data_IF_518418881059
#
_entry.id   IF_518418881059
#
_cell.length_a   1.000
_cell.length_b   1.000
_cell.length_c   1.000
_cell.angle_alpha   90.00
_cell.angle_beta   90.00
_cell.angle_gamma   90.00
#
_symmetry.space_group_name_H-M   'P 1'
#
loop_
_entity.id
_entity.type
_entity.pdbx_description
1 polymer ?
#
# COMPACT_ATOMS: atom_id res chain seq x y z
N UNK A 1 20.03 -1.77 11.64
CA UNK A 1 19.86 -0.12 12.18
C UNK A 1 18.45 0.21 12.84
N UNK A 2 18.20 1.06 13.46
CA UNK A 2 17.16 2.19 13.31
C UNK A 2 17.23 3.52 13.39
N UNK A 3 16.11 4.25 13.54
CA UNK A 3 15.70 5.37 13.22
C UNK A 3 15.43 5.81 15.22
N UNK A 4 16.61 6.76 15.52
CA UNK A 4 16.09 7.05 17.03
C UNK A 4 15.59 8.28 17.26
N UNK A 5 14.79 8.81 15.73
CA UNK A 5 13.83 9.84 16.03
C UNK A 5 12.32 9.73 14.87
N UNK A 6 11.49 10.21 14.78
CA UNK A 6 10.30 10.22 14.28
C UNK A 6 11.23 11.06 12.88
N UNK A 7 11.51 10.65 12.10
CA UNK A 7 12.07 11.16 10.84
C UNK A 7 11.20 11.50 9.78
N UNK A 8 10.83 12.30 8.28
CA UNK A 8 10.21 12.47 7.27
C UNK A 8 10.96 12.27 6.22
N UNK A 9 10.97 11.57 5.42
CA UNK A 9 11.74 10.89 4.28
C UNK A 9 11.09 11.06 3.26
N UNK A 10 11.56 11.66 2.30
CA UNK A 10 11.45 11.10 0.61
C UNK A 10 11.40 9.72 -0.02
N UNK A 11 10.37 8.77 -0.31
CA UNK A 11 10.73 7.69 -0.39
C UNK A 11 10.23 7.04 -1.19
N UNK A 12 10.33 5.76 -2.03
CA UNK A 12 9.38 4.69 -2.98
C UNK A 12 9.05 3.92 -1.90
N UNK A 13 7.82 3.77 -2.39
CA UNK A 13 7.17 2.64 -1.81
C UNK A 13 6.51 2.12 -3.14
N UNK A 14 5.24 0.80 -2.62
CA UNK A 14 4.34 0.04 -3.25
C UNK A 14 3.04 0.35 -2.88
N UNK A 15 2.07 0.35 -3.81
CA UNK A 15 0.58 -0.15 -3.49
C UNK A 15 0.25 -1.20 -4.52
N UNK A 16 -0.06 -2.50 -3.51
CA UNK A 16 -0.90 -3.40 -4.17
C UNK A 16 -1.52 -3.32 -4.71
N UNK A 17 -1.70 -4.84 -6.08
CA UNK A 17 -2.97 -4.35 -6.78
C UNK A 17 -3.60 -5.91 -7.11
N UNK A 18 -4.46 -6.47 -7.21
CA UNK A 18 -5.25 -7.06 -7.49
C UNK A 18 -4.59 -8.72 -6.63
N UNK A 19 -4.40 -8.65 -5.49
CA UNK A 19 -3.92 -9.49 -4.67
C UNK A 19 -4.80 -11.10 -4.86
N UNK A 20 -3.92 -11.94 -5.18
CA UNK A 20 -4.78 -13.44 -5.36
C UNK A 20 -3.91 -14.57 -4.72
N UNK A 21 -4.77 -15.21 -4.08
CA UNK A 21 -3.88 -16.37 -3.47
C UNK A 21 -3.67 -17.69 -4.34
N UNK A 22 -3.22 -18.31 -4.52
CA UNK A 22 -2.70 -19.24 -5.21
C UNK A 22 -3.70 -20.55 -4.79
N UNK A 23 -4.75 -21.24 -4.98
CA UNK A 23 -5.55 -22.02 -4.81
C UNK A 23 -5.07 -23.35 -4.43
N UNK A 24 -3.84 -23.91 -4.76
CA UNK A 24 -3.51 -25.07 -4.18
C UNK A 24 -2.42 -24.33 -3.51
N UNK A 25 -1.73 -25.28 -1.96
CA UNK A 25 -0.53 -24.76 -1.22
C UNK A 25 0.71 -25.91 -1.76
N UNK A 26 2.04 -24.82 -1.67
CA UNK A 26 3.40 -24.94 -1.73
C UNK A 26 4.22 -24.77 -0.57
N UNK A 27 4.54 -25.89 -0.12
CA UNK A 27 5.17 -26.21 0.90
C UNK A 27 4.49 -25.65 2.27
N UNK A 28 3.22 -25.98 2.15
CA UNK A 28 2.40 -25.69 3.54
C UNK A 28 1.85 -24.23 3.45
N UNK A 29 2.22 -23.43 2.06
CA UNK A 29 1.79 -21.75 2.18
C UNK A 29 0.97 -21.43 0.86
N UNK A 30 0.09 -20.86 0.86
CA UNK A 30 -0.82 -20.05 -0.42
C UNK A 30 0.19 -19.33 -0.68
N UNK A 31 0.62 -19.28 -1.56
CA UNK A 31 1.55 -18.32 -2.19
C UNK A 31 0.51 -17.05 -3.05
N UNK A 32 1.02 -15.88 -2.43
CA UNK A 32 0.63 -15.00 -2.69
C UNK A 32 1.22 -13.95 -4.14
N UNK A 33 0.07 -14.02 -5.14
CA UNK A 33 0.21 -13.15 -6.73
C UNK A 33 -0.37 -11.72 -6.47
N UNK A 34 0.47 -10.93 -6.32
CA UNK A 34 -0.09 -9.29 -6.75
C UNK A 34 0.84 -8.43 -8.28
N UNK A 35 -0.20 -7.52 -8.39
CA UNK A 35 0.39 -6.46 -9.02
C UNK A 35 0.57 -5.32 -8.27
N UNK A 36 2.28 -4.69 -8.33
CA UNK A 36 2.51 -3.22 -7.91
C UNK A 36 2.55 -2.05 -8.43
N UNK A 37 2.28 -1.16 -7.94
CA UNK A 37 2.08 0.21 -8.59
C UNK A 37 3.46 1.14 -7.33
N UNK A 38 4.47 1.36 -8.17
CA UNK A 38 5.32 2.87 -7.14
C UNK A 38 4.71 3.59 -6.92
N UNK A 39 4.99 4.07 -5.79
CA UNK A 39 4.34 5.44 -5.31
C UNK A 39 5.96 6.22 -4.75
N UNK A 40 6.08 7.24 -5.34
CA UNK A 40 6.99 8.33 -5.03
C UNK A 40 6.37 9.17 -3.59
N UNK A 41 6.70 9.83 -2.51
CA UNK A 41 5.74 10.27 -1.62
C UNK A 41 7.12 10.93 -0.53
N UNK A 42 6.68 11.96 0.57
CA UNK A 42 7.03 12.09 1.42
C UNK A 42 5.85 11.28 2.83
N UNK A 43 7.02 10.81 3.48
CA UNK A 43 6.34 9.31 4.89
C UNK A 43 7.43 9.61 5.98
N UNK A 44 5.91 9.96 6.91
CA UNK A 44 6.56 9.45 8.23
C UNK A 44 7.26 8.52 9.11
N UNK A 45 7.92 8.20 9.41
CA UNK A 45 8.37 7.12 9.68
C UNK A 45 8.72 7.25 11.44
N UNK A 46 8.14 6.29 12.60
CA UNK A 46 8.61 6.96 14.04
C UNK A 46 10.18 6.26 14.47
N UNK A 47 10.58 7.13 15.46
CA UNK A 47 11.47 6.28 16.15
C UNK A 47 11.23 4.85 16.19
N UNK A 48 12.40 3.98 16.22
CA UNK A 48 12.16 2.31 16.22
C UNK A 48 12.00 1.83 15.16
N UNK A 49 11.82 2.74 13.89
CA UNK A 49 11.74 1.94 12.64
C UNK A 49 13.21 1.19 12.28
N UNK A 50 12.73 0.48 10.94
CA UNK A 50 13.77 -0.60 11.62
C UNK A 50 14.68 0.02 10.06
N UNK A 51 15.79 0.37 9.82
CA UNK A 51 16.55 0.76 9.01
C UNK A 51 17.94 -0.24 8.49
N UNK A 52 17.33 -0.82 7.25
CA UNK A 52 18.33 -1.91 6.82
C UNK A 52 19.24 -1.11 5.65
N UNK A 53 20.63 -1.50 5.74
CA UNK A 53 21.59 -0.68 4.60
C UNK A 53 21.79 -2.14 3.53
N UNK A 54 22.10 -1.77 2.18
CA UNK A 54 22.18 -2.20 1.32
C UNK A 54 23.12 -2.56 1.22
N UNK A 55 24.29 -1.57 1.62
CA UNK A 55 26.11 -2.12 0.94
C UNK A 55 26.74 -3.09 1.89
N UNK A 56 26.30 -3.85 1.39
CA UNK A 56 26.81 -5.64 2.62
C UNK A 56 26.65 -6.76 1.84
N UNK A 57 27.46 -7.56 1.91
CA UNK A 57 27.57 -9.12 1.18
C UNK A 57 25.89 -9.56 1.27
N UNK A 58 25.33 -9.76 1.79
CA UNK A 58 23.84 -10.06 2.32
C UNK A 58 22.98 -8.95 1.30
N UNK A 59 23.30 -8.32 0.43
CA UNK A 59 21.98 -7.22 0.33
C UNK A 59 20.65 -8.08 -0.83
N UNK A 60 21.93 -9.13 -1.89
CA UNK A 60 21.01 -9.70 -2.84
C UNK A 60 19.95 -10.98 -1.97
N UNK A 61 20.27 -11.60 -0.65
CA UNK A 61 18.60 -12.25 0.12
C UNK A 61 18.06 -11.20 0.57
N UNK A 62 18.81 -9.46 1.34
CA UNK A 62 17.83 -9.09 1.77
C UNK A 62 16.98 -8.23 0.45
N UNK A 63 17.23 -7.83 -0.70
CA UNK A 63 16.52 -7.36 -1.37
C UNK A 63 15.21 -8.40 -2.25
N UNK A 64 15.84 -9.41 -2.09
CA UNK A 64 15.01 -10.61 -2.67
C UNK A 64 14.24 -11.06 -1.81
N UNK A 65 14.37 -10.89 -0.43
CA UNK A 65 13.17 -11.16 0.59
C UNK A 65 11.94 -10.00 0.84
N UNK A 66 12.24 -8.68 0.34
CA UNK A 66 11.78 -7.40 0.77
C UNK A 66 11.37 -6.67 -0.70
N UNK A 67 11.84 -7.04 -1.77
CA UNK A 67 11.14 -6.57 -2.75
C UNK A 67 9.51 -7.13 -3.18
N UNK A 68 8.30 -6.44 -3.25
CA UNK A 68 7.21 -7.54 -3.42
C UNK A 68 7.27 -8.08 -4.79
N UNK A 69 7.86 -7.81 -5.17
CA UNK A 69 8.20 -8.49 -7.30
C UNK A 69 8.72 -9.74 -7.15
N UNK A 70 9.54 -9.64 -5.80
CA UNK A 70 10.83 -11.39 -5.87
C UNK A 70 10.00 -12.40 -5.32
N UNK A 71 10.44 -13.56 -6.57
CA UNK A 71 10.07 -15.28 -6.49
C UNK A 71 9.89 -15.12 -5.12
N UNK A 72 10.64 -15.09 -4.36
CA UNK A 72 10.80 -15.87 -2.85
C UNK A 72 10.35 -14.26 -1.65
N UNK A 73 9.91 -13.30 -2.29
CA UNK A 73 9.54 -12.02 -1.05
C UNK A 73 8.75 -12.91 0.09
N UNK A 74 9.04 -12.52 1.00
CA UNK A 74 8.25 -12.44 2.38
C UNK A 74 6.64 -11.93 2.02
N UNK A 75 6.13 -11.00 1.30
CA UNK A 75 5.09 -11.06 0.75
C UNK A 75 4.24 -12.05 -0.06
N UNK A 76 5.12 -12.91 -0.98
CA UNK A 76 4.69 -13.93 -1.87
C UNK A 76 4.23 -15.10 -1.20
N UNK A 77 5.33 -15.05 0.31
CA UNK A 77 5.41 -16.07 1.79
C UNK A 77 4.07 -16.10 2.26
N UNK A 78 3.44 -14.41 2.39
CA UNK A 78 2.49 -14.74 3.30
C UNK A 78 2.63 -13.84 4.57
N UNK A 79 3.90 -13.51 4.74
CA UNK A 79 4.63 -12.56 5.75
C UNK A 79 3.86 -11.31 6.15
N UNK A 80 2.99 -10.77 5.28
CA UNK A 80 2.24 -9.49 5.11
C UNK A 80 1.12 -9.18 4.71
N UNK A 81 0.56 -10.63 4.86
CA UNK A 81 -1.24 -10.36 4.58
C UNK A 81 -1.59 -9.66 5.42
N UNK A 82 -1.42 -9.12 6.57
CA UNK A 82 -2.22 -8.07 7.30
C UNK A 82 -2.32 -6.66 6.32
N UNK A 83 -1.66 -6.80 5.57
CA UNK A 83 -1.68 -4.85 4.46
C UNK A 83 -2.75 -5.24 3.47
N UNK A 84 -3.24 -6.46 3.17
CA UNK A 84 -4.35 -6.77 2.29
C UNK A 84 -5.42 -7.25 2.67
N UNK A 85 -5.97 -6.96 4.43
CA UNK A 85 -7.38 -6.66 5.29
C UNK A 85 -7.87 -5.53 4.70
N UNK A 86 -9.56 -5.42 4.34
CA UNK A 86 -9.90 -3.84 4.61
C UNK A 86 -10.38 -4.23 6.46
N UNK A 87 -9.66 -2.96 6.75
CA UNK A 87 -10.20 -2.77 8.49
C UNK A 87 -11.55 -2.30 8.64
N UNK A 88 -11.75 -1.66 7.61
CA UNK A 88 -12.70 -1.20 7.99
C UNK A 88 -13.99 -1.06 6.78
N UNK A 89 -15.53 -1.36 7.19
CA UNK A 89 -16.43 -1.08 5.73
C UNK A 89 -17.52 0.01 6.17
N UNK A 90 -17.62 0.71 5.34
CA UNK A 90 -18.82 1.51 5.29
C UNK A 90 -19.94 0.79 4.95
N UNK A 91 -21.04 0.93 5.33
CA UNK A 91 -21.97 1.17 4.94
C UNK A 91 -23.08 1.54 3.85
N UNK A 92 -23.97 1.08 3.49
CA UNK A 92 -23.88 1.75 1.53
C UNK A 92 -25.24 2.77 2.01
N UNK A 93 -25.93 3.00 3.11
CA UNK A 93 -26.38 3.99 3.82
C UNK A 93 -25.74 5.27 4.05
N UNK A 94 -24.94 4.86 4.39
CA UNK A 94 -23.15 6.10 5.09
C UNK A 94 -23.06 6.62 4.03
N UNK A 95 -22.30 5.69 2.77
CA UNK A 95 -21.79 6.59 1.36
C UNK A 95 -22.50 6.71 0.41
N UNK A 96 -23.88 6.70 0.00
CA UNK A 96 -24.57 7.78 -0.32
C UNK A 96 -24.90 9.55 -0.17
N UNK A 97 -25.36 9.27 0.80
CA UNK A 97 -25.53 10.94 1.28
C UNK A 97 -23.64 11.81 1.34
N UNK A 98 -22.70 10.77 1.26
CA UNK A 98 -20.92 11.68 1.89
C UNK A 98 -20.69 11.42 0.17
N UNK A 99 -21.23 10.40 -0.82
CA UNK A 99 -20.95 10.68 -2.53
C UNK A 99 -21.20 11.73 -2.96
N UNK A 100 -22.65 12.31 -2.35
CA UNK A 100 -23.19 13.27 -2.88
C UNK A 100 -23.08 14.46 -3.01
N UNK A 101 -22.48 14.58 -1.33
CA UNK A 101 -22.02 15.58 -0.39
C UNK A 101 -20.13 16.10 -1.17
N UNK A 102 -19.60 14.70 -1.74
CA UNK A 102 -18.10 15.29 -1.91
C UNK A 102 -18.25 15.54 -3.55
N UNK A 103 -19.55 15.53 -4.23
CA UNK A 103 -19.53 15.42 -5.56
C UNK A 103 -20.39 17.20 -5.65
N UNK A 104 -21.10 17.28 -4.78
CA UNK A 104 -20.93 19.17 -4.69
C UNK A 104 -20.23 19.85 -4.26
N UNK A 105 -19.12 19.13 -3.00
CA UNK A 105 -17.85 20.03 -2.84
C UNK A 105 -16.52 19.92 -3.24
N UNK A 106 -16.62 19.03 -4.41
CA UNK A 106 -15.61 18.85 -5.40
C UNK A 106 -15.73 18.83 -6.80
N UNK A 107 -15.86 19.87 -7.48
CA UNK A 107 -15.42 19.66 -8.96
C UNK A 107 -15.00 18.70 -9.87
N UNK A 108 -13.67 18.90 -9.55
CA UNK A 108 -12.71 17.62 -9.89
C UNK A 108 -12.92 16.75 -9.75
N UNK A 109 -13.19 16.32 -8.55
CA UNK A 109 -13.66 14.49 -8.17
C UNK A 109 -15.01 14.41 -9.10
N UNK A 110 -15.99 15.72 -9.41
CA UNK A 110 -17.52 14.80 -10.08
C UNK A 110 -16.90 15.06 -11.86
N UNK A 111 -15.76 15.57 -12.26
CA UNK A 111 -15.33 15.22 -13.71
C UNK A 111 -14.72 14.28 -13.71
N UNK A 112 -13.82 13.44 -12.80
CA UNK A 112 -13.25 12.51 -12.36
C UNK A 112 -14.34 11.21 -12.81
N UNK A 113 -15.51 11.17 -11.86
CA UNK A 113 -15.92 10.26 -11.91
C UNK A 113 -17.25 10.30 -13.32
N UNK A 114 -17.38 11.56 -13.81
CA UNK A 114 -18.02 11.59 -15.32
C UNK A 114 -17.46 10.90 -16.27
N UNK A 115 -15.99 11.14 -16.64
CA UNK A 115 -15.18 10.97 -17.22
C UNK A 115 -15.07 9.20 -17.60
N UNK A 116 -14.90 8.80 -15.40
CA UNK A 116 -14.68 7.06 -15.52
C UNK A 116 -15.89 6.41 -16.30
N UNK A 117 -17.05 7.06 -15.89
CA UNK A 117 -18.85 6.87 -16.47
C UNK A 117 -18.50 6.40 -17.48
N UNK A 118 -18.09 7.53 -18.15
CA UNK A 118 -18.07 7.14 -19.96
C UNK A 118 -17.11 6.84 -20.94
N UNK A 119 -15.65 6.25 -19.68
CA UNK A 119 -14.75 5.69 -20.42
C UNK A 119 -14.70 3.94 -20.29
N UNK A 120 -15.51 3.56 -19.13
CA UNK A 120 -15.07 2.48 -18.19
C UNK A 120 -16.80 1.83 -18.59
N UNK A 121 -17.12 1.01 -19.33
CA UNK A 121 -18.60 0.55 -18.99
C UNK A 121 -19.04 -0.73 -18.26
N UNK A 122 -17.59 -0.91 -17.84
CA UNK A 122 -17.96 -2.26 -16.26
C UNK A 122 -17.90 -1.59 -14.96
N UNK A 123 -17.23 -0.51 -15.20
CA UNK A 123 -17.40 0.45 -14.02
C UNK A 123 -18.72 1.18 -13.77
N UNK A 124 -19.44 1.64 -14.94
CA UNK A 124 -20.97 2.57 -15.02
C UNK A 124 -21.61 1.35 -14.75
N UNK A 125 -21.32 -0.11 -15.12
CA UNK A 125 -22.47 -0.83 -14.71
C UNK A 125 -22.29 -1.55 -13.55
N UNK A 126 -21.34 -1.14 -12.68
CA UNK A 126 -21.32 -1.92 -11.26
C UNK A 126 -21.56 -0.58 -10.23
N UNK A 127 -22.91 -0.82 -9.58
CA UNK A 127 -23.07 0.44 -8.72
C UNK A 127 -22.35 -0.04 -7.59
N UNK A 128 -21.37 -1.28 -7.11
CA UNK A 128 -20.47 -1.34 -5.89
C UNK A 128 -19.13 -0.57 -6.57
N UNK A 129 -18.95 -0.53 -7.45
CA UNK A 129 -17.85 -0.29 -8.04
C UNK A 129 -17.83 1.13 -8.01
N UNK A 130 -18.88 1.82 -8.48
CA UNK A 130 -18.91 3.62 -8.15
C UNK A 130 -19.04 3.70 -6.89
N UNK A 131 -19.86 3.03 -5.94
CA UNK A 131 -19.72 3.73 -4.33
C UNK A 131 -18.20 3.20 -3.66
N UNK A 132 -17.90 2.31 -4.38
CA UNK A 132 -16.47 1.92 -3.49
C UNK A 132 -15.32 3.24 -4.13
N UNK A 133 -15.43 4.28 -5.49
CA UNK A 133 -15.32 4.94 -5.78
C UNK A 133 -15.04 6.54 -5.32
N UNK A 134 -15.94 6.63 -4.58
CA UNK A 134 -16.21 7.92 -3.36
C UNK A 134 -15.21 7.51 -2.52
N UNK A 135 -15.98 5.97 -1.75
CA UNK A 135 -14.93 5.41 -0.59
C UNK A 135 -13.72 5.73 -0.38
N UNK A 136 -12.83 5.29 -1.49
CA UNK A 136 -11.55 5.20 -1.68
C UNK A 136 -10.79 6.77 -1.74
N UNK A 137 -12.09 7.67 -2.14
CA UNK A 137 -11.52 9.29 -1.67
C UNK A 137 -12.25 9.96 -0.80
N UNK A 138 -12.77 9.34 0.19
CA UNK A 138 -13.04 9.93 1.49
C UNK A 138 -12.15 9.59 2.66
N UNK A 139 -12.43 10.77 3.74
CA UNK A 139 -11.65 10.62 4.87
C UNK A 139 -11.73 9.64 5.35
N UNK A 140 -12.39 8.73 5.43
CA UNK A 140 -12.45 7.53 6.36
C UNK A 140 -12.19 5.78 5.74
N UNK A 141 -11.62 6.27 4.30
CA UNK A 141 -10.89 5.11 3.43
C UNK A 141 -8.96 5.13 4.41
N UNK A 142 -9.15 3.56 4.52
CA UNK A 142 -7.88 3.65 5.17
C UNK A 142 -6.84 3.60 4.52
N UNK A 143 -5.71 4.75 4.13
CA UNK A 143 -4.74 4.98 3.54
C UNK A 143 -3.94 4.11 3.49
N UNK A 144 -3.22 2.78 4.29
CA UNK A 144 -2.73 1.79 4.70
C UNK A 144 -3.24 0.95 3.78
N UNK A 145 -4.47 0.48 3.29
CA UNK A 145 -5.56 -0.75 2.81
C UNK A 145 -4.17 -0.55 1.66
N UNK A 146 -3.71 -2.18 1.02
CA UNK A 146 -2.84 -2.27 -0.01
C UNK A 146 -1.35 -1.73 0.11
N UNK A 147 -1.05 -0.94 0.87
CA UNK A 147 0.56 -0.32 1.38
C UNK A 147 1.20 -1.43 1.35
N UNK A 148 2.12 -1.28 0.72
CA UNK A 148 3.05 -2.20 1.23
C UNK A 148 4.76 -1.76 2.22
N UNK A 149 4.77 -2.51 3.23
CA UNK A 149 5.48 -1.98 4.65
C UNK A 149 6.24 -1.38 4.36
N UNK A 150 7.26 -1.97 3.25
CA UNK A 150 8.86 -1.16 2.57
C UNK A 150 8.79 -0.06 2.10
N UNK A 151 9.98 0.67 2.41
CA UNK A 151 9.86 1.79 1.52
C UNK A 151 11.65 2.10 1.47
N UNK A 152 11.90 2.33 0.05
CA UNK A 152 13.33 2.41 -0.37
C UNK A 152 13.65 3.92 -0.38
N UNK A 153 14.80 4.22 0.22
CA UNK A 153 15.65 5.38 0.36
C UNK A 153 16.44 5.26 -1.93
N UNK A 154 15.98 6.34 -2.07
CA UNK A 154 16.54 5.95 -3.81
C UNK A 154 17.80 7.41 -3.54
N UNK A 155 17.60 8.13 -2.70
CA UNK A 155 18.87 9.47 -2.67
C UNK A 155 19.93 8.65 -1.52
N UNK A 156 21.01 9.31 -0.99
CA UNK A 156 21.73 8.96 -0.04
C UNK A 156 21.63 10.32 0.85
N UNK A 157 20.14 9.71 2.10
CA UNK A 157 20.32 10.58 2.71
C UNK A 157 21.10 10.40 4.57
N UNK A 158 21.42 11.09 4.93
CA UNK A 158 22.07 11.06 6.46
C UNK A 158 21.06 10.49 7.22
N UNK A 159 20.83 9.57 7.66
CA UNK A 159 19.54 9.22 8.84
C UNK A 159 20.33 9.38 10.36
N UNK A 160 19.08 9.53 11.28
CA UNK A 160 19.77 9.39 12.71
C UNK A 160 19.70 8.07 13.10
N UNK A 161 20.40 7.17 13.16
CA UNK A 161 20.68 5.80 13.22
C UNK A 161 21.39 5.56 14.61
N UNK A 162 20.55 4.38 15.02
CA UNK A 162 21.67 3.62 16.24
C UNK A 162 21.65 2.19 15.47
N UNK A 163 22.68 1.23 16.58
CA UNK A 163 22.50 -0.30 16.13
C UNK A 163 21.03 -0.79 16.61
N UNK A 164 20.94 -2.42 15.63
CA UNK A 164 19.69 -3.03 16.78
C UNK A 164 20.08 -3.21 17.78
N UNK A 165 19.92 -2.97 19.41
CA UNK A 165 19.78 -4.12 20.25
C UNK A 165 20.38 -5.41 20.20
N UNK A 166 21.52 -5.90 20.45
CA UNK A 166 21.71 -7.31 20.18
C UNK A 166 20.71 -8.16 21.62
N UNK A 167 20.48 -9.24 21.26
CA UNK A 167 19.67 -10.10 22.10
C UNK A 167 20.01 -10.55 22.92
#
# INVERSE_FOLDING_TARGET
HRLTRDTVLSVETYRLQNPRWQPTPFEGHHLLRVGVQVERKRQAFPAGTAVVLCNQRTNRVIVHALEPRAPDSFLRWGLWNAVLERKEYAEDYVLEPLARKMLAENPALRAEFEQKLASDSTFAADPRARRMFFYQRSPYFDQNYLRYPVARLMEDVTLPLEPWPEP
#
